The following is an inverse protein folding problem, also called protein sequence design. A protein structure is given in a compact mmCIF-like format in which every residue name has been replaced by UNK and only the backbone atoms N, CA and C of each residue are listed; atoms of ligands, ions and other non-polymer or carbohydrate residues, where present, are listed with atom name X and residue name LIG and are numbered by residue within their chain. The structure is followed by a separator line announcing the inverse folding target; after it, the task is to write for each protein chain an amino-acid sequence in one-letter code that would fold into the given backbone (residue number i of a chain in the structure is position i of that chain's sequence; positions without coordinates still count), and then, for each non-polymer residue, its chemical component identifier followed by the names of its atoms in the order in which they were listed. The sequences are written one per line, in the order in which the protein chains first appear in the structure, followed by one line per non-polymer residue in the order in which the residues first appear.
data_IF_196451523945
#
_entry.id   IF_196451523945
#
_cell.length_a   1.000
_cell.length_b   1.000
_cell.length_c   1.000
_cell.angle_alpha   90.00
_cell.angle_beta   90.00
_cell.angle_gamma   90.00
#
_symmetry.space_group_name_H-M   'P 1'
#
loop_
_entity.id
_entity.type
_entity.pdbx_description
1 polymer ?
#
# COMPACT_ATOMS: atom_id res chain seq x y z
N UNK A 1 -3.60 13.71 -1.68
CA UNK A 1 -3.41 13.67 -3.16
C UNK A 1 -2.64 12.99 -4.01
N UNK A 2 -1.89 12.20 -4.17
CA UNK A 2 -1.48 11.04 -4.90
C UNK A 2 -1.61 11.25 -6.56
N UNK A 3 -0.73 12.12 -7.26
CA UNK A 3 -0.81 12.34 -8.29
C UNK A 3 -0.06 11.11 -9.10
N UNK A 4 -1.06 10.47 -10.08
CA UNK A 4 -0.31 9.35 -11.32
C UNK A 4 0.01 10.08 -11.97
N UNK A 5 0.98 10.21 -12.12
CA UNK A 5 2.03 10.82 -13.23
C UNK A 5 2.25 10.31 -14.82
N UNK A 6 1.88 10.55 -15.57
CA UNK A 6 1.56 9.57 -16.49
C UNK A 6 2.91 9.33 -17.35
N UNK A 7 3.54 8.12 -17.26
CA UNK A 7 4.52 8.13 -18.06
C UNK A 7 3.92 7.09 -19.46
N UNK A 8 4.62 7.98 -20.41
CA UNK A 8 4.00 7.18 -21.73
C UNK A 8 5.03 6.20 -21.72
N UNK A 9 4.48 4.80 -22.52
CA UNK A 9 5.34 3.48 -22.84
C UNK A 9 6.50 3.65 -22.96
N UNK A 10 7.61 3.25 -21.96
CA UNK A 10 9.26 2.45 -22.18
C UNK A 10 9.49 2.56 -20.89
N UNK A 11 9.18 2.58 -20.13
CA UNK A 11 9.81 3.18 -18.43
C UNK A 11 9.53 2.09 -17.19
N UNK A 12 9.13 1.12 -17.30
CA UNK A 12 9.01 0.20 -15.94
C UNK A 12 10.42 0.71 -14.71
N UNK A 13 11.64 0.76 -15.83
CA UNK A 13 12.57 1.31 -14.58
C UNK A 13 12.33 2.15 -13.86
N UNK A 14 11.58 3.57 -14.51
CA UNK A 14 11.50 4.61 -13.86
C UNK A 14 10.54 4.82 -12.99
N UNK A 15 9.61 3.92 -13.12
CA UNK A 15 8.48 4.10 -12.68
C UNK A 15 8.70 3.06 -11.25
N UNK A 16 10.02 2.08 -11.19
CA UNK A 16 10.69 1.62 -10.26
C UNK A 16 11.16 2.25 -9.39
N UNK A 17 12.43 3.30 -9.61
CA UNK A 17 12.83 3.72 -9.26
C UNK A 17 11.93 5.09 -8.54
N UNK A 18 11.09 5.97 -8.64
CA UNK A 18 10.31 6.72 -8.26
C UNK A 18 9.56 6.10 -7.35
N UNK A 19 8.84 5.11 -7.65
CA UNK A 19 8.12 4.29 -6.59
C UNK A 19 9.51 3.60 -4.97
N UNK A 20 10.37 3.24 -5.11
CA UNK A 20 11.67 3.36 -3.95
C UNK A 20 11.80 4.41 -3.16
N UNK A 21 12.04 5.69 -4.12
CA UNK A 21 12.36 6.95 -3.99
C UNK A 21 10.86 7.26 -3.03
N UNK A 22 9.79 7.12 -3.44
CA UNK A 22 8.23 7.03 -2.69
C UNK A 22 8.40 6.26 -1.43
N UNK A 23 8.88 4.96 -1.42
CA UNK A 23 8.51 4.29 -0.03
C UNK A 23 9.85 4.50 0.71
N UNK A 24 11.02 5.11 0.27
CA UNK A 24 12.26 5.24 1.26
C UNK A 24 11.59 6.99 2.00
N UNK A 25 11.56 8.05 0.95
CA UNK A 25 10.68 8.69 1.87
C UNK A 25 9.77 8.39 3.05
N UNK A 26 8.63 8.03 2.63
CA UNK A 26 7.96 7.07 3.81
C UNK A 26 8.08 6.64 4.70
N UNK A 27 9.51 5.47 5.01
CA UNK A 27 10.21 5.29 5.88
C UNK A 27 11.22 5.93 6.58
N UNK A 28 11.93 7.02 6.04
CA UNK A 28 11.93 7.73 6.83
C UNK A 28 11.30 8.84 7.74
N UNK A 29 10.22 9.49 6.95
CA UNK A 29 9.31 10.01 7.83
C UNK A 29 8.72 9.31 8.88
N UNK A 30 9.09 7.64 8.86
CA UNK A 30 8.30 7.02 10.08
C UNK A 30 9.41 7.18 11.37
N UNK A 31 10.80 7.21 11.21
CA UNK A 31 11.87 7.29 12.22
C UNK A 31 11.85 5.68 12.32
N UNK A 32 11.79 5.79 13.92
CA UNK A 32 11.92 4.49 14.81
C UNK A 32 10.44 4.06 14.70
N UNK A 33 9.94 4.52 14.09
CA UNK A 33 8.00 3.68 14.34
C UNK A 33 7.61 3.69 15.95
N UNK A 34 8.00 4.80 16.82
CA UNK A 34 7.51 4.46 18.11
C UNK A 34 6.35 5.26 17.81
N UNK A 35 5.54 5.10 18.56
CA UNK A 35 4.31 5.37 19.32
C UNK A 35 3.59 5.18 17.86
N UNK A 36 3.16 4.64 16.65
CA UNK A 36 2.46 4.53 15.99
C UNK A 36 1.40 3.20 16.22
N UNK A 37 -0.03 3.31 15.45
CA UNK A 37 -0.49 1.78 15.54
C UNK A 37 -0.06 0.85 15.47
N UNK A 38 1.10 0.96 14.56
CA UNK A 38 2.03 -0.05 13.16
C UNK A 38 0.74 -0.68 12.51
N UNK A 39 -0.56 -1.08 12.45
CA UNK A 39 -1.45 -1.95 12.31
C UNK A 39 -2.59 -1.01 11.58
N UNK A 40 -3.06 -1.37 10.53
CA UNK A 40 -4.30 -0.33 9.64
C UNK A 40 -4.93 -1.50 9.05
N UNK A 41 -6.42 -1.12 8.52
CA UNK A 41 -7.12 -2.43 7.52
C UNK A 41 -8.12 -1.07 7.09
N UNK A 42 -8.82 -1.56 5.98
CA UNK A 42 -10.02 -1.04 5.04
C UNK A 42 -10.52 -1.80 4.49
N UNK A 43 -11.69 -2.14 4.42
CA UNK A 43 -12.95 -2.07 3.44
C UNK A 43 -13.38 -1.34 2.63
N UNK A 44 -12.78 -1.00 1.80
CA UNK A 44 -13.11 -0.22 0.36
C UNK A 44 -14.32 -0.53 -0.62
N UNK A 45 -15.44 -0.11 0.03
CA UNK A 45 -16.47 -0.08 -1.33
C UNK A 45 -15.97 0.83 -2.49
N UNK A 46 -15.94 0.68 -3.62
CA UNK A 46 -16.21 1.15 -4.66
C UNK A 46 -16.96 0.71 -5.76
N UNK A 47 -18.53 1.11 -6.06
CA UNK A 47 -18.97 0.37 -6.57
C UNK A 47 -19.93 -1.01 -6.54
N UNK A 48 -19.81 -1.48 -7.39
CA UNK A 48 -19.95 -3.21 -7.06
C UNK A 48 -18.60 -3.49 -6.45
N UNK A 49 -17.74 -2.95 -6.29
CA UNK A 49 -16.11 -3.71 -5.92
C UNK A 49 -16.01 -3.30 -4.41
N UNK A 50 -15.60 -4.43 -3.69
CA UNK A 50 -15.21 -4.36 -2.51
C UNK A 50 -14.00 -5.30 -1.96
N UNK A 51 -13.27 -4.41 -1.56
CA UNK A 51 -11.81 -4.48 -1.43
C UNK A 51 -11.30 -4.22 -0.08
N UNK A 52 -10.78 -5.44 0.61
CA UNK A 52 -9.72 -5.45 2.04
C UNK A 52 -8.18 -4.79 1.73
N UNK A 53 -7.87 -3.90 2.19
CA UNK A 53 -6.22 -3.22 2.15
C UNK A 53 -6.25 -3.61 3.60
N UNK A 54 -5.10 -4.50 3.63
CA UNK A 54 -4.61 -4.17 5.63
C UNK A 54 -3.14 -4.18 5.14
N UNK A 55 -2.29 -3.76 6.15
CA UNK A 55 -0.74 -2.86 6.48
C UNK A 55 -1.02 -3.66 7.82
N UNK A 56 0.52 -3.76 8.38
CA UNK A 56 1.42 -3.83 8.89
C UNK A 56 3.05 -3.57 8.60
N UNK A 57 3.20 -2.34 9.55
CA UNK A 57 4.34 -1.31 9.68
C UNK A 57 5.51 -2.38 10.21
N UNK A 58 5.77 -3.68 9.90
CA UNK A 58 6.53 -4.75 10.84
C UNK A 58 8.10 -4.52 10.43
N UNK A 59 8.61 -4.04 9.54
CA UNK A 59 9.85 -4.11 9.08
C UNK A 59 10.41 -5.53 8.05
N UNK A 60 9.34 -6.42 7.58
CA UNK A 60 9.09 -7.01 6.68
C UNK A 60 8.97 -6.86 6.28
N UNK A 61 9.24 -7.07 4.74
CA UNK A 61 8.88 -7.51 3.30
C UNK A 61 8.03 -8.32 2.97
N UNK A 62 6.26 -8.11 2.95
CA UNK A 62 5.46 -9.33 2.27
C UNK A 62 4.51 -8.32 1.12
N UNK A 63 4.03 -8.92 0.41
CA UNK A 63 2.83 -8.73 -0.50
C UNK A 63 1.98 -9.77 -1.00
N UNK A 64 0.84 -9.45 -0.16
CA UNK A 64 -0.40 -10.47 -0.64
C UNK A 64 -1.35 -10.08 -1.67
N UNK A 65 -1.45 -10.47 -3.07
CA UNK A 65 -2.23 -9.66 -3.88
C UNK A 65 -3.07 -11.11 -4.43
N UNK A 66 -4.34 -10.79 -3.66
CA UNK A 66 -5.18 -11.48 -3.67
C UNK A 66 -6.49 -10.93 -4.72
N UNK A 67 -6.22 -9.77 -5.80
CA UNK A 67 -6.73 -9.31 -6.85
C UNK A 67 -6.98 -9.65 -8.09
N UNK A 68 -7.92 -9.92 -8.82
CA UNK A 68 -8.50 -10.69 -9.69
C UNK A 68 -9.07 -9.90 -11.09
N UNK A 69 -8.50 -9.11 -11.93
CA UNK A 69 -8.77 -8.19 -12.84
C UNK A 69 -9.04 -8.94 -14.26
N UNK A 70 -10.37 -8.37 -14.48
CA UNK A 70 -10.39 -9.03 -16.07
C UNK A 70 -9.86 -8.26 -17.52
N UNK A 71 -8.97 -7.54 -17.14
CA UNK A 71 -8.98 -6.45 -18.36
C UNK A 71 -7.67 -6.30 -17.90
N UNK A 72 -6.39 -6.58 -19.01
CA UNK A 72 -5.31 -6.19 -19.04
C UNK A 72 -4.93 -4.66 -18.77
N UNK A 73 -5.84 -3.79 -19.04
CA UNK A 73 -5.80 -2.17 -19.04
C UNK A 73 -6.94 -1.08 -18.70
N UNK A 74 -6.67 -0.07 -17.80
CA UNK A 74 -7.78 0.32 -18.12
C UNK A 74 -7.26 2.08 -18.53
N UNK A 75 -7.63 2.61 -19.51
CA UNK A 75 -7.02 3.68 -20.56
C UNK A 75 -5.69 3.27 -21.08
N UNK A 76 -4.43 4.13 -20.40
CA UNK A 76 -3.17 3.51 -21.08
C UNK A 76 -2.71 3.23 -19.92
N UNK A 77 -3.03 2.71 -19.18
CA UNK A 77 -2.68 1.99 -17.59
C UNK A 77 -2.66 0.79 -17.43
N UNK A 78 -1.42 -0.30 -17.27
CA UNK A 78 -1.10 -1.39 -17.45
C UNK A 78 -1.37 -1.70 -16.13
N UNK A 79 -2.40 -2.93 -15.83
CA UNK A 79 -2.41 -3.49 -14.96
C UNK A 79 -1.80 -4.09 -14.34
N UNK A 80 -1.19 -4.79 -14.31
CA UNK A 80 -0.06 -5.41 -14.11
C UNK A 80 0.92 -4.10 -12.90
N UNK A 81 1.05 -2.77 -13.76
CA UNK A 81 1.75 -1.76 -12.91
C UNK A 81 1.22 -1.79 -11.79
N UNK A 82 0.00 -2.27 -11.43
CA UNK A 82 -0.50 -1.86 -9.60
C UNK A 82 0.00 -2.83 -8.75
N UNK A 83 0.19 -4.02 -9.18
CA UNK A 83 0.89 -5.21 -8.35
C UNK A 83 2.70 -4.68 -8.43
N UNK A 84 3.52 -4.16 -9.23
CA UNK A 84 4.67 -4.03 -8.98
C UNK A 84 4.64 -2.98 -8.07
N UNK A 85 3.64 -1.85 -8.54
CA UNK A 85 3.57 -0.51 -7.44
C UNK A 85 3.65 -0.95 -6.10
N UNK A 86 2.74 -1.97 -5.68
CA UNK A 86 2.54 -2.18 -4.18
C UNK A 86 3.90 -3.26 -3.52
N UNK A 87 4.31 -3.84 -4.31
CA UNK A 87 5.30 -4.35 -4.11
C UNK A 87 6.49 -3.62 -4.14
N UNK A 88 6.88 -3.06 -4.87
CA UNK A 88 7.68 -1.88 -5.28
C UNK A 88 7.51 -1.28 -3.41
N UNK A 89 6.68 -0.54 -3.19
CA UNK A 89 6.53 -0.04 -1.64
C UNK A 89 6.53 -0.79 -0.72
N UNK A 90 5.87 -1.77 -0.44
CA UNK A 90 6.51 -3.10 0.72
C UNK A 90 7.95 -3.25 0.67
N UNK A 91 8.66 -3.37 -0.66
CA UNK A 91 10.35 -3.60 -0.13
C UNK A 91 11.12 -2.64 0.46
N UNK A 92 10.09 -1.18 0.18
CA UNK A 92 11.19 0.52 0.49
C UNK A 92 10.80 0.51 1.70
N UNK A 93 9.48 0.32 2.23
CA UNK A 93 9.18 0.65 3.48
C UNK A 93 9.17 -0.40 4.58
N UNK A 94 9.62 -1.36 4.13
CA UNK A 94 9.23 -2.81 5.23
C UNK A 94 8.27 -2.72 5.59
N UNK A 95 6.81 -2.90 5.22
CA UNK A 95 5.70 -3.32 5.54
C UNK A 95 5.11 -4.69 4.81
N UNK A 96 4.53 -5.77 5.37
CA UNK A 96 3.52 -6.42 5.10
C UNK A 96 2.06 -5.70 4.72
N UNK A 97 1.61 -5.92 3.09
CA UNK A 97 0.66 -5.85 2.57
C UNK A 97 -0.16 -6.96 2.11
N UNK A 98 -1.66 -6.68 2.34
CA UNK A 98 -2.70 -7.67 1.85
C UNK A 98 -3.75 -7.07 1.17
N UNK A 99 -4.02 -7.29 0.29
CA UNK A 99 -5.12 -6.82 -0.80
C UNK A 99 -5.65 -8.59 -1.02
N UNK A 100 -7.33 -8.28 -0.51
CA UNK A 100 -8.20 -9.28 -0.93
C UNK A 100 -9.39 -8.69 -1.37
N UNK A 101 -9.71 -9.29 -2.47
CA UNK A 101 -11.00 -8.72 -3.68
C UNK A 101 -12.33 -9.68 -2.97
N UNK A 102 -13.10 -8.75 -2.28
CA UNK A 102 -14.57 -9.78 -1.84
C UNK A 102 -15.56 -9.63 -2.82
N UNK A 103 -15.46 -8.52 -3.88
CA UNK A 103 -15.96 -8.40 -5.51
C UNK A 103 -15.95 -7.53 -5.93
N UNK A 104 -16.19 -7.18 -7.02
CA UNK A 104 -15.30 -6.17 -8.23
C UNK A 104 -15.58 -6.98 -9.75
N UNK A 105 -16.09 -6.75 -10.42
CA UNK A 105 -16.24 -6.88 -11.93
C UNK A 105 -15.51 -5.99 -13.08
N UNK A 106 -15.76 -4.55 -12.56
CA UNK A 106 -14.47 -3.77 -12.96
C UNK A 106 -13.31 -3.30 -12.59
N UNK A 107 -12.35 -3.70 -13.48
CA UNK A 107 -11.05 -3.32 -13.40
C UNK A 107 -10.74 -1.92 -12.69
N UNK A 108 -11.48 -0.99 -13.07
CA UNK A 108 -11.06 0.04 -12.65
C UNK A 108 -11.30 0.46 -11.28
N UNK A 109 -12.81 0.38 -11.08
CA UNK A 109 -13.70 0.33 -10.00
C UNK A 109 -12.56 -0.39 -8.80
N UNK A 110 -11.99 -1.74 -9.03
CA UNK A 110 -10.91 -2.37 -8.23
C UNK A 110 -9.94 -2.12 -7.76
N UNK A 111 -9.12 -1.57 -8.64
CA UNK A 111 -7.67 -0.64 -8.85
C UNK A 111 -8.05 0.21 -8.08
N UNK A 112 -9.00 1.29 -8.51
CA UNK A 112 -9.25 2.60 -7.59
C UNK A 112 -9.39 1.80 -5.74
N UNK A 113 -10.40 1.05 -5.64
CA UNK A 113 -10.60 0.58 -4.24
C UNK A 113 -9.18 -0.11 -3.50
N UNK A 114 -8.15 -0.25 -4.18
CA UNK A 114 -7.15 -0.85 -3.85
C UNK A 114 -6.36 0.19 -3.28
N UNK A 115 -5.98 1.52 -4.25
CA UNK A 115 -5.12 2.38 -4.08
C UNK A 115 -5.84 3.54 -2.56
N UNK A 116 -7.04 3.74 -2.71
CA UNK A 116 -8.05 4.22 -1.79
C UNK A 116 -8.14 3.94 -0.27
N UNK A 117 -8.28 2.51 -0.53
CA UNK A 117 -8.44 1.22 0.57
C UNK A 117 -7.10 1.45 1.55
N UNK A 118 -5.85 1.31 0.57
CA UNK A 118 -4.24 1.27 1.13
C UNK A 118 -4.19 2.35 1.68
N UNK A 119 -4.82 3.49 1.06
CA UNK A 119 -4.65 5.78 1.78
C UNK A 119 -5.31 5.16 2.73
N UNK A 120 -6.33 4.60 3.38
CA UNK A 120 -6.82 4.86 4.45
C UNK A 120 -6.30 3.63 5.60
N UNK A 121 -5.81 2.61 5.04
CA UNK A 121 -5.27 1.75 6.04
C UNK A 121 -3.42 1.92 6.68
N UNK A 122 -2.83 2.55 5.51
CA UNK A 122 -1.73 3.19 5.98
C UNK A 122 -1.96 4.64 6.89
N UNK A 123 -3.11 5.39 6.79
CA UNK A 123 -3.19 6.63 7.74
C UNK A 123 -3.83 5.93 8.91
N UNK A 124 -4.55 4.99 9.46
CA UNK A 124 -4.47 4.40 10.61
C UNK A 124 -2.99 3.25 11.17
N UNK A 125 -2.07 3.16 10.13
CA UNK A 125 -1.60 2.52 11.07
C UNK A 125 0.16 3.28 11.41
N UNK A 126 0.07 4.47 10.57
CA UNK A 126 0.98 5.68 10.84
C UNK A 126 0.23 6.49 12.07
N UNK A 127 -1.02 6.35 12.48
CA UNK A 127 -2.08 7.14 13.43
C UNK A 127 -0.84 7.01 14.88
N UNK A 128 -0.54 8.13 15.45
CA UNK A 128 0.25 8.01 16.88
C UNK A 128 -0.75 7.14 17.91
N UNK A 129 -0.51 6.50 18.51
CA UNK A 129 -1.23 5.90 20.28
C UNK A 129 -0.80 6.60 20.79
N UNK A 130 -1.45 8.06 21.72
CA UNK A 130 -0.92 8.36 22.96
C UNK A 130 -0.78 7.91 24.21
N UNK A 131 -1.32 6.73 24.33
CA UNK A 131 -1.17 6.38 25.77
C UNK A 131 -0.01 5.67 25.32
N UNK A 132 0.79 4.94 24.69
CA UNK A 132 1.95 4.37 24.22
C UNK A 132 3.17 5.40 23.24
N UNK A 133 3.10 6.75 23.21
CA UNK A 133 3.59 7.56 22.62
C UNK A 133 5.10 7.35 22.06
N UNK A 134 5.68 6.77 23.39
CA UNK A 134 7.08 6.39 23.35
C UNK A 134 7.65 5.01 23.41
N UNK A 135 6.62 4.24 23.24
CA UNK A 135 7.04 2.66 22.87
C UNK A 135 7.00 2.24 21.43
N UNK A 136 8.23 1.22 21.18
CA UNK A 136 7.82 0.78 19.83
C UNK A 136 6.89 -0.30 19.64
N UNK A 137 5.97 -0.33 18.94
CA UNK A 137 4.98 -1.41 18.79
C UNK A 137 5.13 -2.94 18.64
N UNK A 138 5.69 -3.48 19.00
CA UNK A 138 6.76 -4.64 19.17
C UNK A 138 7.05 -5.41 20.74
N UNK A 139 6.57 -6.56 20.60
CA UNK A 139 6.75 -7.56 21.74
C UNK A 139 8.32 -7.90 21.90
N UNK A 140 8.76 -7.34 20.59
CA UNK A 140 10.54 -7.65 21.03
C UNK A 140 11.17 -6.65 21.15
N UNK A 141 10.46 -5.59 21.10
CA UNK A 141 11.08 -4.41 21.16
C UNK A 141 12.13 -3.87 20.05
N UNK A 142 11.85 -4.19 19.19
CA UNK A 142 12.17 -3.52 17.85
C UNK A 142 11.53 -4.11 16.30
N UNK A 143 11.12 -3.48 15.20
CA UNK A 143 10.58 -3.33 13.86
C UNK A 143 12.00 -3.74 13.26
N UNK A 144 12.85 -4.98 12.78
CA UNK A 144 13.23 -5.44 11.75
C UNK A 144 12.62 -6.53 11.25
#
# INVERSE_FOLDING_TARGET
MIAIMDYGVGNLFSLKSSLAQLGQAFARALGDMRGIQRYGSFHLPMDEALILCAVDLSGRCTLNWDIHCTTEKVGDFDVECAKEFWLGFARSVPATVHFVQFAGENTHHILEACFKGAGHALSAAVKIDEAHKDEIPSTKGLLV
#
